data_IF_030702797629
#
_entry.id   IF_030702797629
#
_cell.length_a   1.000
_cell.length_b   1.000
_cell.length_c   1.000
_cell.angle_alpha   90.00
_cell.angle_beta   90.00
_cell.angle_gamma   90.00
#
_symmetry.space_group_name_H-M   'P 1'
#
loop_
_entity.id
_entity.type
_entity.pdbx_description
1 polymer ?
#
# COMPACT_ATOMS: atom_id res chain seq x y z
N UNK A 1 -6.66 -3.40 3.12
CA UNK A 1 -7.20 -4.81 2.72
C UNK A 1 -6.38 -5.46 2.88
N UNK A 2 -5.90 -6.31 3.76
CA UNK A 2 -4.74 -7.32 3.70
C UNK A 2 -5.35 -8.64 3.52
N UNK A 3 -4.86 -9.29 1.86
CA UNK A 3 -5.43 -10.77 1.63
C UNK A 3 -5.26 -11.75 2.96
N UNK A 4 -5.98 -12.23 3.76
CA UNK A 4 -5.35 -12.88 4.95
C UNK A 4 -5.02 -14.63 4.75
N UNK A 5 -5.11 -15.12 3.62
CA UNK A 5 -4.99 -16.54 2.84
C UNK A 5 -4.51 -16.88 1.24
N UNK A 6 -3.52 -17.71 1.23
CA UNK A 6 -2.92 -17.81 0.17
C UNK A 6 -4.20 -18.13 -1.41
N UNK A 7 -4.90 -18.70 -0.85
CA UNK A 7 -6.30 -19.37 -1.00
C UNK A 7 -6.76 -18.10 -2.07
N UNK A 8 -7.34 -16.95 -1.44
CA UNK A 8 -7.96 -16.04 -1.40
C UNK A 8 -7.17 -15.19 -2.31
N UNK A 9 -5.54 -14.71 -2.75
CA UNK A 9 -4.95 -14.59 -3.76
C UNK A 9 -5.20 -15.17 -4.60
N UNK A 10 -4.74 -16.24 -4.94
CA UNK A 10 -5.06 -17.36 -5.98
C UNK A 10 -6.20 -17.41 -7.17
N UNK A 11 -7.36 -17.16 -6.20
CA UNK A 11 -8.97 -16.77 -6.11
C UNK A 11 -8.88 -15.40 -7.14
N UNK A 12 -8.15 -14.73 -6.85
CA UNK A 12 -8.04 -13.26 -7.03
C UNK A 12 -7.66 -13.55 -8.15
N UNK A 13 -6.40 -13.63 -8.06
CA UNK A 13 -5.05 -13.51 -8.97
C UNK A 13 -5.68 -14.38 -10.46
N UNK A 14 -6.62 -15.77 -10.17
CA UNK A 14 -7.45 -16.35 -11.65
C UNK A 14 -8.14 -15.56 -12.21
N UNK A 15 -9.30 -15.40 -11.02
CA UNK A 15 -10.46 -14.36 -11.80
C UNK A 15 -10.32 -13.04 -12.17
N UNK A 16 -9.62 -12.40 -11.34
CA UNK A 16 -8.84 -11.41 -12.29
C UNK A 16 -9.72 -10.05 -11.52
N UNK A 17 -10.66 -10.49 -10.37
CA UNK A 17 -11.94 -9.76 -9.62
C UNK A 17 -11.75 -9.49 -8.30
N UNK A 18 -12.00 -8.67 -7.82
CA UNK A 18 -11.84 -8.33 -6.12
C UNK A 18 -12.99 -8.21 -5.88
N UNK A 19 -13.47 -9.14 -4.93
CA UNK A 19 -15.01 -8.19 -3.76
C UNK A 19 -14.75 -7.47 -2.90
N UNK A 20 -15.23 -6.20 -2.91
CA UNK A 20 -14.60 -4.68 -2.28
C UNK A 20 -16.10 -4.45 -1.73
N UNK A 21 -16.69 -4.64 -0.58
CA UNK A 21 -17.91 -3.94 -0.33
C UNK A 21 -19.10 -4.48 -0.46
N UNK A 22 -19.12 -5.50 -0.81
CA UNK A 22 -20.47 -6.50 -1.80
C UNK A 22 -20.12 -5.91 -3.12
N UNK A 23 -19.36 -5.47 -3.71
CA UNK A 23 -18.93 -5.33 -5.28
C UNK A 23 -17.84 -6.34 -5.78
N UNK A 24 -18.12 -6.67 -6.92
CA UNK A 24 -16.94 -7.07 -7.78
C UNK A 24 -16.09 -5.90 -8.61
N UNK A 25 -15.10 -5.83 -8.68
CA UNK A 25 -14.19 -5.08 -9.60
C UNK A 25 -13.01 -6.07 -9.99
N UNK A 26 -13.07 -5.36 -11.42
CA UNK A 26 -11.85 -5.95 -12.06
C UNK A 26 -10.58 -5.52 -11.70
N UNK A 27 -9.96 -6.42 -11.32
CA UNK A 27 -8.21 -6.19 -10.94
C UNK A 27 -7.10 -6.42 -11.88
N UNK A 28 -6.02 -5.52 -11.88
CA UNK A 28 -4.89 -5.68 -12.62
C UNK A 28 -4.01 -6.32 -11.81
N UNK A 29 -3.31 -7.12 -11.96
CA UNK A 29 -1.67 -7.43 -11.42
C UNK A 29 -0.67 -6.54 -11.37
N UNK A 30 -0.31 -5.69 -10.26
CA UNK A 30 0.58 -4.68 -10.30
C UNK A 30 1.67 -5.52 -9.70
N UNK A 31 3.00 -5.40 -9.99
CA UNK A 31 4.29 -5.38 -9.59
C UNK A 31 4.92 -4.29 -9.65
N UNK A 32 5.24 -3.66 -8.55
CA UNK A 32 5.92 -2.44 -8.29
C UNK A 32 7.32 -2.62 -8.84
N UNK A 33 7.99 -1.86 -9.95
CA UNK A 33 8.57 -2.05 -10.93
C UNK A 33 10.35 -2.02 -9.84
N UNK A 34 10.87 -3.82 -10.29
CA UNK A 34 11.77 -3.57 -8.97
C UNK A 34 13.19 -2.88 -9.16
N UNK A 35 13.69 -1.94 -8.07
CA UNK A 35 14.86 -1.86 -7.91
C UNK A 35 15.48 -2.56 -8.39
N UNK A 36 16.36 -1.71 -9.44
CA UNK A 36 17.55 -2.37 -10.50
C UNK A 36 19.14 -2.36 -9.75
N UNK A 37 19.44 -3.32 -9.63
CA UNK A 37 20.89 -3.85 -9.29
C UNK A 37 21.78 -3.34 -10.60
N UNK A 38 22.49 -2.22 -10.62
CA UNK A 38 23.11 -1.57 -11.43
C UNK A 38 24.47 -1.32 -11.09
N UNK A 39 25.47 -2.57 -11.76
CA UNK A 39 26.62 -2.48 -11.54
C UNK A 39 27.39 -0.87 -11.37
N UNK A 40 28.38 -1.03 -10.59
CA UNK A 40 29.00 0.59 -10.55
C UNK A 40 30.32 0.52 -11.14
N UNK A 41 30.75 0.32 -12.12
CA UNK A 41 31.75 -0.56 -13.02
C UNK A 41 31.29 0.10 -14.34
N UNK A 42 30.48 -0.68 -14.85
CA UNK A 42 29.91 -0.54 -15.93
C UNK A 42 29.04 0.46 -16.09
N UNK A 43 28.19 0.20 -15.17
CA UNK A 43 26.46 0.85 -15.22
C UNK A 43 25.75 0.15 -15.76
N UNK A 44 25.83 -1.16 -16.54
CA UNK A 44 25.06 -2.06 -16.31
C UNK A 44 24.26 -2.71 -15.71
N UNK A 45 22.81 -3.19 -16.21
CA UNK A 45 21.71 -3.89 -14.94
C UNK A 45 22.23 -5.26 -15.18
N UNK A 46 21.87 -6.11 -13.66
CA UNK A 46 21.82 -7.33 -13.52
C UNK A 46 23.16 -7.89 -13.36
N UNK A 47 24.49 -7.19 -12.48
CA UNK A 47 25.28 -8.19 -11.81
C UNK A 47 25.97 -6.66 -11.51
N UNK A 48 26.63 -7.36 -10.01
CA UNK A 48 27.47 -6.60 -9.07
C UNK A 48 28.74 -6.18 -9.85
N UNK A 49 29.57 -5.57 -9.63
CA UNK A 49 30.71 -4.81 -9.46
C UNK A 49 32.00 -5.78 -9.20
N UNK A 50 31.91 -6.98 -8.23
CA UNK A 50 32.98 -8.25 -8.21
C UNK A 50 32.28 -9.22 -9.63
N UNK A 51 31.34 -9.33 -10.44
CA UNK A 51 31.07 -10.21 -11.31
C UNK A 51 31.20 -9.44 -12.88
N UNK A 52 31.53 -8.19 -12.56
CA UNK A 52 31.51 -7.38 -13.77
C UNK A 52 32.95 -8.06 -14.61
N UNK A 53 32.57 -8.00 -15.81
CA UNK A 53 33.41 -9.08 -16.85
C UNK A 53 33.98 -7.63 -18.10
N UNK A 54 33.69 -6.21 -17.59
CA UNK A 54 34.53 -5.30 -18.75
C UNK A 54 35.57 -4.72 -17.91
N UNK A 55 36.35 -4.38 -18.87
CA UNK A 55 37.94 -3.96 -18.88
C UNK A 55 37.92 -2.51 -17.73
N UNK A 56 37.25 -2.25 -18.40
CA UNK A 56 37.14 -0.46 -17.67
C UNK A 56 35.85 -0.09 -17.04
N UNK A 57 36.51 0.84 -16.27
CA UNK A 57 35.01 1.83 -15.11
C UNK A 57 34.70 3.14 -15.93
N UNK A 58 33.13 3.12 -16.53
CA UNK A 58 32.23 3.83 -16.95
C UNK A 58 31.65 4.59 -15.38
N UNK A 59 32.11 6.10 -16.03
CA UNK A 59 31.54 6.92 -15.14
C UNK A 59 29.77 7.18 -15.12
N UNK A 60 29.00 7.17 -14.18
CA UNK A 60 28.01 7.08 -14.00
C UNK A 60 27.45 8.65 -14.88
N UNK A 61 28.10 9.78 -14.43
CA UNK A 61 28.03 10.93 -14.83
C UNK A 61 27.77 11.28 -16.53
N UNK A 62 28.50 11.17 -17.35
CA UNK A 62 28.85 11.36 -18.82
C UNK A 62 29.08 9.99 -19.65
N UNK A 63 29.25 8.80 -18.92
CA UNK A 63 29.65 7.62 -19.80
C UNK A 63 31.08 7.55 -20.16
N UNK A 64 31.87 8.50 -19.98
CA UNK A 64 33.24 8.71 -20.08
C UNK A 64 34.30 6.94 -19.45
N UNK A 65 35.37 6.66 -19.76
CA UNK A 65 36.31 5.65 -18.97
C UNK A 65 36.82 6.71 -17.68
N UNK A 66 36.61 5.87 -16.62
CA UNK A 66 37.38 6.87 -15.37
C UNK A 66 38.76 6.65 -15.60
N UNK A 67 39.37 6.45 -15.72
CA UNK A 67 40.65 5.62 -16.15
C UNK A 67 41.74 7.14 -16.82
N UNK A 68 41.04 8.50 -17.95
CA UNK A 68 41.46 9.52 -17.95
C UNK A 68 41.05 10.68 -16.94
N UNK A 69 41.74 10.72 -16.45
CA UNK A 69 42.51 12.55 -15.95
C UNK A 69 41.03 12.82 -14.68
N UNK A 70 41.12 13.95 -14.15
CA UNK A 70 40.31 14.80 -13.55
C UNK A 70 39.08 15.13 -14.54
N UNK A 71 38.07 14.64 -14.45
CA UNK A 71 37.13 15.06 -15.45
C UNK A 71 36.31 15.54 -14.40
N UNK A 72 36.65 16.92 -14.07
CA UNK A 72 35.71 18.00 -13.24
C UNK A 72 34.91 18.40 -14.05
N UNK A 73 35.13 18.72 -15.33
CA UNK A 73 34.22 19.43 -16.51
C UNK A 73 33.27 18.20 -17.32
N UNK A 74 32.11 18.10 -16.91
CA UNK A 74 31.88 17.25 -17.96
C UNK A 74 30.33 17.30 -18.38
N UNK A 75 29.70 17.27 -19.31
CA UNK A 75 28.25 17.33 -19.84
C UNK A 75 27.42 15.81 -19.12
N UNK A 76 26.57 16.35 -18.37
CA UNK A 76 25.88 15.05 -17.95
C UNK A 76 24.84 14.01 -19.44
N UNK A 77 25.61 12.66 -19.63
CA UNK A 77 25.21 12.31 -20.86
C UNK A 77 25.39 10.58 -20.44
N UNK A 78 24.29 10.35 -20.73
CA UNK A 78 24.01 8.62 -20.62
C UNK A 78 24.90 8.10 -21.67
N UNK A 79 25.69 7.10 -20.89
CA UNK A 79 26.36 6.27 -21.69
C UNK A 79 25.82 5.40 -22.96
N UNK A 80 24.61 5.12 -22.07
CA UNK A 80 23.53 4.33 -23.48
C UNK A 80 23.11 4.55 -24.14
N UNK A 81 21.78 5.54 -23.66
CA UNK A 81 20.71 6.53 -24.87
C UNK A 81 21.55 7.68 -25.10
N UNK A 82 22.97 8.33 -24.76
CA UNK A 82 23.23 9.54 -25.21
C UNK A 82 22.67 10.81 -24.81
N UNK A 83 21.65 10.74 -24.07
CA UNK A 83 20.51 11.64 -23.30
C UNK A 83 21.07 12.86 -22.21
N UNK A 84 20.42 13.55 -22.03
CA UNK A 84 21.23 14.65 -20.85
C UNK A 84 20.67 13.81 -18.99
N UNK A 85 21.19 12.87 -18.87
CA UNK A 85 20.74 12.55 -17.62
C UNK A 85 22.05 11.01 -17.43
N UNK A 86 22.26 10.86 -16.21
CA UNK A 86 23.26 9.67 -15.85
C UNK A 86 22.82 8.20 -16.55
N UNK A 87 23.95 7.82 -16.43
CA UNK A 87 23.79 6.41 -16.70
C UNK A 87 22.92 5.42 -16.11
N UNK A 88 22.81 5.64 -14.80
CA UNK A 88 22.24 4.91 -13.80
C UNK A 88 20.82 5.47 -13.59
N UNK A 89 20.22 6.62 -14.27
CA UNK A 89 19.25 7.15 -13.88
C UNK A 89 17.93 6.35 -14.21
N UNK A 90 17.05 5.89 -13.31
CA UNK A 90 15.49 5.21 -13.58
C UNK A 90 15.11 6.35 -15.04
N UNK A 91 14.89 7.22 -15.76
CA UNK A 91 14.92 7.99 -16.76
C UNK A 91 14.96 7.24 -18.35
N UNK A 92 16.41 6.33 -17.60
CA UNK A 92 17.20 6.16 -19.13
C UNK A 92 15.96 4.79 -19.77
N UNK A 93 15.55 5.02 -21.11
CA UNK A 93 14.78 4.28 -22.06
C UNK A 93 15.34 2.84 -21.62
N UNK A 94 16.91 2.63 -21.79
CA UNK A 94 17.11 1.25 -21.65
C UNK A 94 16.89 0.66 -20.39
N UNK A 95 17.17 0.80 -19.16
CA UNK A 95 16.91 0.89 -18.01
C UNK A 95 15.11 0.77 -17.96
N UNK A 96 14.24 1.64 -18.27
CA UNK A 96 12.77 1.50 -17.95
C UNK A 96 12.23 -0.15 -18.69
N UNK A 97 12.66 -0.19 -19.58
CA UNK A 97 12.94 -1.23 -20.83
C UNK A 97 13.38 -2.80 -19.93
N UNK A 98 14.83 -2.87 -19.34
CA UNK A 98 15.00 -3.61 -18.73
C UNK A 98 14.10 -3.93 -17.46
N UNK A 99 13.60 -3.03 -16.87
CA UNK A 99 12.87 -3.04 -15.47
C UNK A 99 11.30 -3.84 -15.97
N UNK A 100 11.06 -3.58 -17.37
CA UNK A 100 9.82 -3.87 -17.94
C UNK A 100 9.77 -5.42 -18.03
N UNK A 101 10.51 -5.44 -18.61
CA UNK A 101 11.07 -7.20 -19.09
C UNK A 101 11.54 -7.91 -17.70
N UNK A 102 12.38 -7.10 -16.97
CA UNK A 102 12.17 -7.72 -15.32
C UNK A 102 11.10 -8.74 -14.56
N UNK A 103 10.00 -7.04 -15.01
CA UNK A 103 8.72 -7.68 -14.21
C UNK A 103 7.95 -8.60 -15.04
N UNK A 104 8.02 -8.92 -16.43
CA UNK A 104 7.17 -9.67 -16.82
C UNK A 104 7.75 -11.19 -17.25
N UNK A 105 9.33 -11.14 -16.65
CA UNK A 105 9.60 -12.52 -16.43
C UNK A 105 9.72 -12.82 -14.79
N UNK A 106 9.83 -12.29 -14.04
CA UNK A 106 8.66 -12.45 -12.44
C UNK A 106 7.60 -12.94 -12.72
N UNK A 107 6.78 -12.19 -13.29
CA UNK A 107 5.07 -12.40 -13.95
C UNK A 107 5.22 -14.04 -14.05
N UNK A 108 5.75 -14.77 -15.25
CA UNK A 108 5.48 -15.96 -15.46
C UNK A 108 6.04 -16.88 -14.42
N UNK A 109 7.41 -16.34 -13.14
CA UNK A 109 7.88 -17.00 -12.31
C UNK A 109 7.11 -16.53 -10.88
N UNK A 110 5.80 -16.50 -11.04
CA UNK A 110 5.27 -16.31 -9.33
C UNK A 110 5.88 -17.11 -8.15
N UNK A 111 6.66 -18.21 -8.37
CA UNK A 111 7.34 -18.82 -7.13
C UNK A 111 8.67 -18.15 -6.98
N UNK A 112 8.94 -17.21 -7.77
CA UNK A 112 9.62 -16.18 -6.86
C UNK A 112 9.88 -14.72 -6.57
N UNK A 113 8.03 -14.74 -6.31
CA UNK A 113 7.68 -13.11 -6.13
C UNK A 113 8.01 -13.67 -4.69
N UNK A 114 7.94 -12.36 -3.70
CA UNK A 114 7.49 -12.08 -2.60
C UNK A 114 6.50 -11.71 -2.15
N UNK A 115 6.09 -12.60 -1.63
CA UNK A 115 4.22 -12.98 -1.27
C UNK A 115 3.67 -11.37 -1.10
N UNK A 116 4.47 -10.44 -0.50
CA UNK A 116 4.10 -9.10 -0.33
C UNK A 116 4.44 -7.88 -0.97
N UNK A 117 4.79 -8.45 -2.03
CA UNK A 117 5.41 -6.99 -3.31
C UNK A 117 4.09 -7.28 -4.00
N UNK A 118 3.50 -8.15 -4.80
CA UNK A 118 2.32 -8.09 -5.89
C UNK A 118 0.98 -6.85 -5.06
N UNK A 119 0.34 -6.35 -5.71
CA UNK A 119 -0.43 -5.42 -5.11
C UNK A 119 -1.73 -5.58 -6.31
N UNK A 120 -2.90 -5.70 -5.93
CA UNK A 120 -4.61 -6.02 -7.09
C UNK A 120 -4.99 -4.19 -7.05
N UNK A 121 -4.43 -3.68 -8.34
CA UNK A 121 -5.10 -2.56 -8.86
C UNK A 121 -6.05 -2.38 -9.47
N UNK A 122 -7.60 -1.68 -9.04
CA UNK A 122 -8.41 -1.55 -9.84
C UNK A 122 -8.32 -1.19 -11.13
N UNK A 123 -8.87 -1.73 -12.56
CA UNK A 123 -8.47 -1.32 -13.66
C UNK A 123 -8.47 0.40 -14.29
N UNK A 124 -9.78 0.65 -13.61
CA UNK A 124 -10.01 1.94 -13.43
C UNK A 124 -9.17 2.62 -13.22
N UNK A 125 -8.47 2.38 -12.01
CA UNK A 125 -7.31 3.45 -11.41
C UNK A 125 -6.00 3.19 -12.27
N UNK A 126 -6.19 2.75 -13.55
CA UNK A 126 -5.18 2.66 -14.49
C UNK A 126 -5.47 3.54 -15.96
N UNK A 127 -6.47 3.74 -16.30
CA UNK A 127 -7.39 4.73 -17.65
C UNK A 127 -6.81 5.83 -17.02
N UNK A 128 -6.07 6.46 -18.13
CA UNK A 128 -5.02 7.15 -18.20
C UNK A 128 -5.59 8.51 -18.23
N UNK A 129 -5.13 9.08 -17.37
CA UNK A 129 -5.72 10.93 -16.66
C UNK A 129 -6.15 11.14 -15.49
N UNK A 130 -5.99 10.24 -15.15
CA UNK A 130 -6.00 10.03 -13.21
C UNK A 130 -5.10 9.94 -12.15
N UNK A 131 -4.65 11.60 -12.22
CA UNK A 131 -3.13 11.11 -11.45
C UNK A 131 -3.38 10.85 -9.89
N UNK A 132 -4.79 10.56 -9.10
CA UNK A 132 -5.68 10.23 -8.15
C UNK A 132 -5.10 9.30 -7.50
N UNK A 133 -3.59 8.63 -7.48
CA UNK A 133 -3.19 7.12 -7.61
C UNK A 133 -3.75 6.66 -5.97
N UNK A 134 -4.58 6.36 -6.27
CA UNK A 134 -5.03 4.94 -5.07
C UNK A 134 -4.06 4.30 -5.50
N UNK A 135 -2.85 3.75 -5.07
CA UNK A 135 -2.20 2.85 -4.85
C UNK A 135 -3.01 2.12 -3.71
N UNK A 136 -3.99 0.81 -3.62
CA UNK A 136 -4.49 0.10 -2.63
C UNK A 136 -3.13 -0.50 -2.07
N UNK A 137 -2.13 -0.08 -1.10
CA UNK A 137 -1.35 -0.65 0.25
C UNK A 137 -1.75 -1.82 0.57
N UNK A 138 -1.01 -2.62 0.78
CA UNK A 138 -1.12 -3.97 1.94
C UNK A 138 -0.56 -3.47 2.91
N UNK A 139 -1.21 -3.21 4.13
CA UNK A 139 -0.49 -2.56 5.45
C UNK A 139 0.18 -3.43 5.96
N UNK A 140 0.27 -4.57 5.92
CA UNK A 140 1.24 -5.60 6.66
C UNK A 140 2.47 -5.39 6.49
N UNK A 141 2.90 -4.87 5.46
CA UNK A 141 4.30 -4.29 4.98
C UNK A 141 4.88 -3.27 6.13
N UNK A 142 3.51 -2.33 6.38
CA UNK A 142 3.96 -1.01 7.06
C UNK A 142 4.85 -0.75 8.17
N UNK A 143 4.99 -1.38 8.93
CA UNK A 143 6.02 -1.84 10.21
C UNK A 143 7.47 -1.75 9.71
N UNK A 144 7.35 -1.83 8.55
CA UNK A 144 9.07 -1.95 8.18
C UNK A 144 9.11 -1.04 7.14
N UNK A 145 8.70 0.23 6.84
CA UNK A 145 9.34 1.12 5.69
C UNK A 145 9.15 2.47 6.04
N UNK A 146 8.82 3.32 7.38
CA UNK A 146 9.40 4.27 7.52
C UNK A 146 10.71 4.32 8.58
N UNK A 147 11.48 4.75 7.56
CA UNK A 147 12.90 5.47 8.09
C UNK A 147 13.76 4.53 7.00
N UNK A 148 13.93 5.47 5.73
CA UNK A 148 15.10 5.39 4.33
C UNK A 148 15.27 6.84 3.28
N UNK A 149 15.57 7.89 4.14
CA UNK A 149 16.20 9.05 3.61
C UNK A 149 17.48 8.70 4.64
N UNK A 150 18.33 8.37 4.54
CA UNK A 150 19.65 8.70 5.17
C UNK A 150 20.86 7.33 4.59
N UNK A 151 21.86 7.70 4.47
CA UNK A 151 23.10 6.95 3.57
C UNK A 151 23.38 5.81 3.98
N UNK A 152 23.59 4.78 3.57
CA UNK A 152 24.66 3.19 3.96
C UNK A 152 25.41 2.94 3.26
N UNK A 153 26.16 3.32 4.15
CA UNK A 153 27.63 2.69 3.77
C UNK A 153 28.15 1.23 3.52
N UNK A 154 28.22 0.59 2.80
CA UNK A 154 28.27 -0.59 2.39
C UNK A 154 30.09 -1.77 2.84
N UNK A 155 29.74 -2.51 3.42
CA UNK A 155 30.59 -3.45 4.20
C UNK A 155 29.45 -4.28 4.97
N UNK A 156 29.39 -5.97 5.04
CA UNK A 156 30.37 -7.07 3.68
C UNK A 156 29.58 -8.01 3.95
N UNK A 157 29.98 -8.70 3.31
CA UNK A 157 29.37 -9.98 2.75
C UNK A 157 28.09 -10.54 2.45
N UNK A 158 28.10 -11.31 1.16
CA UNK A 158 26.65 -11.41 0.27
C UNK A 158 26.51 -13.00 0.28
N UNK A 159 26.49 -14.06 1.10
CA UNK A 159 25.98 -15.23 1.50
C UNK A 159 25.23 -15.22 2.81
N UNK A 160 25.91 -14.35 3.77
CA UNK A 160 24.80 -14.07 5.24
C UNK A 160 23.73 -13.06 4.26
N UNK A 161 22.56 -13.81 4.56
CA UNK A 161 21.36 -13.36 4.77
C UNK A 161 21.47 -11.83 5.94
N UNK A 162 21.45 -10.45 5.96
CA UNK A 162 21.72 -9.41 6.83
C UNK A 162 21.14 -9.88 7.92
N UNK A 163 22.20 -10.09 9.38
CA UNK A 163 21.80 -9.74 10.30
C UNK A 163 20.71 -8.90 10.46
N UNK A 164 19.17 -9.13 11.46
CA UNK A 164 18.50 -8.48 11.53
C UNK A 164 19.12 -7.40 12.40
N UNK A 165 18.95 -6.26 12.17
CA UNK A 165 19.97 -4.79 12.92
C UNK A 165 19.49 -5.28 14.09
N UNK A 166 20.43 -5.29 15.46
CA UNK A 166 20.59 -5.34 16.87
C UNK A 166 19.95 -4.28 17.21
N UNK A 167 18.89 -4.62 17.61
CA UNK A 167 17.86 -3.42 18.30
C UNK A 167 18.41 -2.77 19.36
N UNK A 168 19.55 -1.56 18.72
CA UNK A 168 19.76 -0.40 19.45
C UNK A 168 18.31 0.17 19.77
N UNK A 169 18.06 0.29 21.23
CA UNK A 169 16.86 0.52 21.66
C UNK A 169 17.34 2.24 22.10
N UNK A 170 16.21 2.63 21.07
CA UNK A 170 16.22 4.43 21.00
C UNK A 170 15.13 4.67 22.08
N UNK A 171 15.48 4.17 23.31
CA UNK A 171 14.62 4.68 24.16
C UNK A 171 14.16 5.96 24.34
N UNK A 172 13.31 6.95 24.54
CA UNK A 172 12.51 8.02 25.30
C UNK A 172 11.67 8.75 24.35
N UNK A 173 11.80 8.70 23.04
CA UNK A 173 10.80 10.23 22.14
C UNK A 173 9.69 9.22 22.12
N UNK A 174 9.86 7.87 21.61
CA UNK A 174 8.68 7.09 20.75
C UNK A 174 7.49 6.74 22.24
N UNK A 175 8.27 6.45 22.73
CA UNK A 175 7.27 6.00 24.26
C UNK A 175 6.21 6.93 24.00
N UNK A 176 7.17 8.31 24.52
CA UNK A 176 5.90 9.96 24.90
C UNK A 176 4.95 9.53 23.57
N UNK A 177 5.36 9.46 22.16
CA UNK A 177 4.67 9.22 21.18
C UNK A 177 2.96 8.32 20.92
N UNK A 178 3.60 6.66 21.52
CA UNK A 178 2.58 5.74 21.33
C UNK A 178 1.38 5.46 22.77
N UNK A 179 2.30 6.57 23.76
CA UNK A 179 1.03 6.89 25.47
C UNK A 179 0.40 7.48 24.53
N UNK A 180 0.33 8.97 24.20
CA UNK A 180 -0.51 10.03 23.67
C UNK A 180 -1.44 9.38 22.51
N UNK A 181 -0.72 8.45 21.88
CA UNK A 181 -1.70 7.76 20.40
C UNK A 181 -2.75 6.71 21.17
N UNK A 182 -2.13 5.86 22.18
CA UNK A 182 -2.66 4.99 22.76
C UNK A 182 -4.12 5.58 24.13
N UNK A 183 -3.88 6.80 24.43
CA UNK A 183 -5.19 7.85 25.02
C UNK A 183 -6.27 8.27 24.07
N UNK A 184 -5.53 8.81 22.91
CA UNK A 184 -6.63 9.14 21.90
C UNK A 184 -7.33 8.06 21.48
N UNK A 185 -7.00 6.74 21.48
CA UNK A 185 -7.85 5.72 21.04
C UNK A 185 -8.80 5.33 22.19
N UNK A 186 -8.31 5.58 22.83
CA UNK A 186 -9.41 5.07 24.88
C UNK A 186 -10.25 6.37 24.75
N UNK A 187 -10.24 7.62 24.23
CA UNK A 187 -10.70 8.24 24.19
C UNK A 187 -12.44 8.14 23.16
N UNK A 188 -11.81 7.93 22.00
CA UNK A 188 -12.68 7.89 20.78
C UNK A 188 -13.97 6.85 21.25
N UNK A 189 -13.07 5.75 21.91
CA UNK A 189 -13.60 4.55 21.97
C UNK A 189 -14.56 4.95 22.81
N UNK A 190 -14.30 5.95 24.20
CA UNK A 190 -15.71 6.08 24.95
C UNK A 190 -16.27 6.89 24.58
N UNK A 191 -16.13 7.93 23.73
CA UNK A 191 -17.11 8.49 22.42
C UNK A 191 -18.05 7.48 21.80
N UNK A 192 -17.37 6.53 21.49
CA UNK A 192 -18.10 5.93 20.29
C UNK A 192 -19.43 4.99 21.11
N UNK A 193 -18.80 4.79 22.28
CA UNK A 193 -19.46 3.77 23.55
C UNK A 193 -21.01 4.62 24.40
N UNK A 194 -20.42 6.43 24.27
CA UNK A 194 -21.54 6.97 24.85
C UNK A 194 -22.80 7.14 23.54
N UNK A 195 -22.39 7.79 22.17
CA UNK A 195 -22.92 7.70 21.07
C UNK A 195 -23.86 6.32 21.01
N UNK A 196 -23.09 5.41 21.20
CA UNK A 196 -24.10 4.21 21.03
C UNK A 196 -24.93 3.73 22.00
N UNK A 197 -24.83 3.99 23.26
CA UNK A 197 -25.77 4.27 24.67
C UNK A 197 -26.95 5.25 24.30
N UNK A 198 -26.89 6.18 24.04
CA UNK A 198 -27.59 7.13 23.83
C UNK A 198 -28.69 7.09 22.48
N UNK A 199 -28.38 6.58 21.66
CA UNK A 199 -28.76 5.76 20.83
C UNK A 199 -29.64 4.88 20.97
N UNK A 200 -29.06 4.05 21.92
CA UNK A 200 -30.09 2.68 22.63
C UNK A 200 -30.94 3.66 23.27
N UNK A 201 -31.09 4.21 24.31
CA UNK A 201 -31.73 5.10 24.53
C UNK A 201 -33.12 5.42 23.88
N UNK A 202 -32.37 6.38 23.27
CA UNK A 202 -33.61 7.17 22.09
C UNK A 202 -34.18 6.14 21.52
N UNK A 203 -34.00 4.83 20.85
CA UNK A 203 -35.11 3.41 20.87
C UNK A 203 -35.76 3.33 21.56
N UNK A 204 -35.36 3.27 22.82
CA UNK A 204 -36.25 2.66 23.70
C UNK A 204 -37.49 3.61 24.23
N UNK A 205 -37.13 4.87 23.93
CA UNK A 205 -37.62 6.25 24.27
C UNK A 205 -39.02 6.25 23.26
N UNK A 206 -38.59 6.33 22.01
CA UNK A 206 -39.26 6.17 20.92
C UNK A 206 -40.64 4.62 20.71
N UNK A 207 -40.22 3.85 20.91
CA UNK A 207 -40.45 2.64 21.16
C UNK A 207 -42.02 2.32 22.33
N UNK A 208 -41.39 3.04 23.47
CA UNK A 208 -42.78 3.50 24.69
C UNK A 208 -43.60 4.38 24.05
N UNK A 209 -43.14 5.69 22.91
CA UNK A 209 -44.23 6.16 23.03
C UNK A 209 -44.68 5.81 21.56
N UNK A 210 -44.49 4.96 20.98
CA UNK A 210 -45.34 4.39 20.20
C UNK A 210 -46.29 3.08 20.43
N UNK A 211 -45.85 2.75 21.63
CA UNK A 211 -46.91 1.72 22.62
C UNK A 211 -47.82 2.43 23.06
N UNK A 212 -47.73 4.09 23.81
CA UNK A 212 -48.39 4.59 24.31
C UNK A 212 -49.76 5.57 23.32
N UNK A 213 -49.09 5.51 21.95
CA UNK A 213 -49.95 6.32 21.15
C UNK A 213 -51.13 4.77 20.30
N UNK A 214 -50.44 3.22 20.41
CA UNK A 214 -51.25 2.13 20.02
C UNK A 214 -52.29 2.16 20.93
N UNK A 215 -51.82 2.82 22.45
CA UNK A 215 -53.00 2.54 23.68
C UNK A 215 -54.20 3.05 23.57
N UNK A 216 -53.41 4.99 23.23
CA UNK A 216 -54.81 5.63 22.67
C UNK A 216 -55.42 5.73 21.70
N UNK A 217 -55.28 4.55 20.66
CA UNK A 217 -55.90 4.46 19.57
C UNK A 217 -56.75 3.61 19.77
N UNK A 218 -56.25 2.34 20.62
CA UNK A 218 -57.39 0.98 20.83
C UNK A 218 -58.57 1.82 21.79
N UNK A 219 -58.48 2.67 22.94
CA UNK A 219 -59.10 3.59 23.88
C UNK A 219 -60.00 4.30 23.44
N UNK A 220 -59.51 5.05 22.13
CA UNK A 220 -60.48 5.62 21.01
C UNK A 220 -61.38 4.67 20.07
N UNK A 221 -61.17 3.88 19.90
CA UNK A 221 -61.82 2.47 18.98
C UNK A 221 -62.92 2.12 19.68
N UNK A 222 -62.67 1.53 21.12
CA UNK A 222 -63.23 0.89 22.32
C UNK A 222 -64.52 1.80 22.10
N UNK A 223 -64.52 3.42 22.52
CA UNK A 223 -65.71 4.18 22.67
C UNK A 223 -66.45 4.41 21.80
N UNK A 224 -65.95 4.38 20.41
CA UNK A 224 -66.99 4.50 19.14
C UNK A 224 -67.30 3.21 19.22
N UNK A 225 -66.94 1.98 19.51
CA UNK A 225 -67.57 0.87 19.71
C UNK A 225 -68.84 0.38 20.62
N UNK A 226 -68.33 0.96 21.89
CA UNK A 226 -69.75 1.27 22.87
C UNK A 226 -70.75 2.54 22.18
N UNK A 227 -70.28 3.52 21.36
CA UNK A 227 -71.30 4.30 21.16
C UNK A 227 -72.18 3.74 19.86
N UNK A 228 -71.39 3.14 19.19
CA UNK A 228 -72.44 2.93 18.23
C UNK A 228 -73.07 1.32 18.53
N UNK A 229 -73.01 0.55 19.26
CA UNK A 229 -73.60 0.00 19.59
C UNK A 229 -75.20 0.38 20.83
N UNK A 230 -74.77 1.39 21.55
CA UNK A 230 -75.82 2.42 21.87
C UNK A 230 -76.79 3.14 20.90
N UNK A 231 -76.68 3.55 19.57
CA UNK A 231 -77.36 3.69 18.66
C UNK A 231 -77.85 2.96 17.96
N UNK A 232 -77.65 1.88 18.14
CA UNK A 232 -78.05 0.07 17.24
C UNK A 232 -79.78 -0.29 18.09
N UNK A 233 -79.62 0.41 19.33
CA UNK A 233 -80.63 0.08 20.22
C UNK A 233 -82.00 1.17 20.31
#
# INVERSE_FOLDING_TARGET
>A
MDFTSKEEYEKIRDDRVLPLNGLYHDVEEFLQPPRLLICSKCTEPGHTRKYCTWDYEVRCRCGENRTKGDHQECTIKCFRCSDAHRSNDYRCPHLKEYRYNLVIELKKRPDLLPPNVQLFILTDCRKNGDRTGKVLYNKSARNQHQQYSQQIHCYNDLNEWPELPRLMTIGSQYHQYDIKFTEEVKRIQLDFDKIKNDYVLRMKEFELKQQENIQRLNAQLNLIHIQTKTQTK
#
